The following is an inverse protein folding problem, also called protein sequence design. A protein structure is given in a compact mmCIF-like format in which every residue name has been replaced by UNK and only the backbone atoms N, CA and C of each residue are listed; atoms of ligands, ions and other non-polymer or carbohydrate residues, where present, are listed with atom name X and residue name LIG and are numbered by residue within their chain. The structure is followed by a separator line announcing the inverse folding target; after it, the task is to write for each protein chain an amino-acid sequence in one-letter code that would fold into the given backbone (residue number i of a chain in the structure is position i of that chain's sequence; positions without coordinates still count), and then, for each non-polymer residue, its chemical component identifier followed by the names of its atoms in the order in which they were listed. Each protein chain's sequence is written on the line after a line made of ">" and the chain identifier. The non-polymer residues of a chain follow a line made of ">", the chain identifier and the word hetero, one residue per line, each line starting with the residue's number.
data_IF_392385934428
#
_entry.id   IF_392385934428
#
_cell.length_a   1.000
_cell.length_b   1.000
_cell.length_c   1.000
_cell.angle_alpha   90.00
_cell.angle_beta   90.00
_cell.angle_gamma   90.00
#
_symmetry.space_group_name_H-M   'P 1'
#
loop_
_entity.id
_entity.type
_entity.pdbx_description
1 polymer ?
#
# COMPACT_ATOMS: atom_id res chain seq x y z
N UNK A 1 21.91 86.58 34.80
CA UNK A 1 21.48 86.29 33.48
C UNK A 1 22.23 85.70 33.29
N UNK A 2 22.33 84.10 32.91
CA UNK A 2 23.23 83.16 32.34
C UNK A 2 22.97 81.60 32.91
N UNK A 3 22.06 80.73 31.75
CA UNK A 3 21.71 79.18 32.31
C UNK A 3 22.77 78.14 32.39
N UNK A 4 22.63 77.57 32.97
CA UNK A 4 23.43 76.50 33.17
C UNK A 4 22.81 75.31 32.51
N UNK A 5 23.69 74.85 31.65
CA UNK A 5 23.49 73.52 31.09
C UNK A 5 23.63 72.31 32.03
N UNK A 6 22.64 71.32 32.40
CA UNK A 6 22.95 70.41 33.24
C UNK A 6 23.04 68.92 31.71
N UNK A 7 23.90 68.38 31.64
CA UNK A 7 24.13 67.22 31.24
C UNK A 7 24.10 65.84 31.69
N UNK A 8 22.89 65.48 31.24
CA UNK A 8 22.64 63.55 31.54
C UNK A 8 23.06 62.75 31.08
N UNK A 9 23.77 61.62 31.35
CA UNK A 9 24.41 61.06 31.10
C UNK A 9 23.14 59.56 31.07
N UNK A 10 22.78 58.99 30.44
CA UNK A 10 22.33 57.68 30.20
C UNK A 10 23.12 56.62 30.33
N UNK A 11 23.52 55.88 30.86
CA UNK A 11 23.87 54.66 30.93
C UNK A 11 23.08 53.49 30.19
N UNK A 12 23.63 53.65 29.21
CA UNK A 12 22.50 51.98 28.24
C UNK A 12 23.77 50.66 29.02
N UNK A 13 22.59 50.22 29.56
CA UNK A 13 22.77 48.55 29.94
C UNK A 13 22.79 47.76 28.95
N UNK A 14 23.23 47.23 27.97
CA UNK A 14 23.00 45.95 26.87
C UNK A 14 23.06 44.97 27.93
N UNK A 15 22.31 44.10 27.76
CA UNK A 15 21.83 43.04 28.22
C UNK A 15 22.25 42.05 27.27
N UNK A 16 23.22 41.16 27.15
CA UNK A 16 23.29 40.52 25.89
C UNK A 16 22.87 39.08 26.49
N UNK A 17 21.29 38.72 25.99
CA UNK A 17 20.64 38.02 26.03
C UNK A 17 21.24 36.57 25.13
N UNK A 18 22.76 35.83 25.46
CA UNK A 18 22.68 34.65 25.41
C UNK A 18 21.75 33.47 25.18
N UNK A 19 21.19 33.71 23.77
CA UNK A 19 20.18 32.56 23.53
C UNK A 19 21.08 31.46 23.40
N UNK A 20 21.07 30.65 24.78
CA UNK A 20 21.76 28.89 24.70
C UNK A 20 21.07 27.98 23.45
N UNK A 21 21.83 27.66 21.99
CA UNK A 21 20.96 26.96 21.45
C UNK A 21 20.60 25.19 22.05
N UNK A 22 19.67 25.12 21.89
CA UNK A 22 19.97 23.80 22.44
C UNK A 22 20.49 22.97 22.25
N UNK A 23 21.15 22.16 23.06
CA UNK A 23 22.20 20.93 22.42
C UNK A 23 21.72 19.72 21.55
N UNK A 24 22.50 20.40 20.06
CA UNK A 24 22.57 19.42 19.03
C UNK A 24 22.65 18.00 19.46
N UNK A 25 21.77 17.30 19.78
CA UNK A 25 21.72 16.06 20.25
C UNK A 25 23.03 15.01 19.17
N UNK A 26 24.04 14.71 19.68
CA UNK A 26 24.86 13.94 19.14
C UNK A 26 24.27 13.06 18.33
N UNK A 27 24.14 13.23 16.65
CA UNK A 27 23.99 12.03 16.03
C UNK A 27 24.48 10.44 16.79
N UNK A 28 24.50 9.77 16.68
CA UNK A 28 25.02 8.45 17.22
C UNK A 28 25.62 7.69 15.52
N UNK A 29 26.58 8.50 15.40
CA UNK A 29 27.67 7.46 14.57
C UNK A 29 27.19 6.37 13.96
N UNK A 30 26.48 6.22 12.62
CA UNK A 30 26.08 4.24 12.43
C UNK A 30 27.12 3.71 11.99
N UNK A 31 27.49 2.60 12.30
CA UNK A 31 28.20 1.69 11.99
C UNK A 31 28.14 0.66 10.37
N UNK A 32 29.29 0.77 10.05
CA UNK A 32 29.33 -0.12 8.75
C UNK A 32 29.43 0.85 7.51
N UNK A 33 28.75 0.45 6.74
CA UNK A 33 28.97 0.69 5.06
C UNK A 33 27.18 1.39 4.55
N UNK A 34 26.68 0.31 4.83
CA UNK A 34 25.15 0.73 4.47
C UNK A 34 24.47 1.00 5.66
N UNK A 35 23.11 1.25 5.03
CA UNK A 35 21.71 1.13 5.90
C UNK A 35 21.29 -0.57 5.05
N UNK A 36 20.89 -1.19 5.23
CA UNK A 36 19.88 -2.04 4.77
C UNK A 36 18.63 -2.32 4.90
N UNK A 37 18.06 -2.03 3.67
CA UNK A 37 16.25 -2.35 3.86
C UNK A 37 16.02 -3.81 2.64
N UNK A 38 15.42 -4.44 2.95
CA UNK A 38 15.37 -5.77 2.50
C UNK A 38 13.31 -5.08 1.31
N UNK A 39 13.58 -6.10 0.85
CA UNK A 39 12.63 -5.77 -0.26
C UNK A 39 11.67 -7.29 -1.05
N UNK A 40 10.58 -7.56 -0.75
CA UNK A 40 9.94 -8.45 -1.35
C UNK A 40 8.96 -7.99 -2.12
N UNK A 41 9.08 -8.33 -2.92
CA UNK A 41 8.13 -8.23 -4.54
C UNK A 41 8.25 -9.38 -5.77
N UNK A 42 6.59 -9.45 -6.36
CA UNK A 42 6.21 -9.89 -7.13
C UNK A 42 6.73 -9.63 -8.39
N UNK A 43 8.34 -10.19 -8.85
CA UNK A 43 8.88 -9.41 -9.90
C UNK A 43 8.00 -10.53 -11.29
N UNK A 44 7.79 -12.06 -10.68
CA UNK A 44 7.47 -12.61 -11.92
C UNK A 44 6.05 -13.31 -11.50
N UNK A 45 5.31 -13.84 -12.11
CA UNK A 45 4.16 -14.63 -11.59
C UNK A 45 3.04 -13.98 -12.27
N UNK A 46 1.99 -14.25 -11.12
CA UNK A 46 0.56 -13.62 -11.57
C UNK A 46 0.32 -12.16 -10.69
N UNK A 47 1.71 -11.47 -10.09
CA UNK A 47 1.42 -10.50 -9.23
C UNK A 47 2.52 -9.27 -10.08
N UNK A 48 3.13 -9.93 -11.12
CA UNK A 48 4.15 -9.36 -11.48
C UNK A 48 4.19 -7.45 -12.24
N UNK A 49 2.67 -7.19 -12.12
CA UNK A 49 2.80 -5.88 -12.67
C UNK A 49 2.71 -4.85 -11.23
N UNK A 50 2.22 -5.68 -9.94
CA UNK A 50 2.55 -5.25 -8.75
C UNK A 50 3.68 -4.93 -8.21
N UNK A 51 4.63 -6.11 -8.47
CA UNK A 51 6.39 -6.01 -8.15
C UNK A 51 6.83 -4.69 -8.94
N UNK A 52 6.75 -4.97 -10.58
CA UNK A 52 7.19 -3.96 -11.52
C UNK A 52 6.71 -2.69 -10.97
N UNK A 53 5.92 -2.39 -10.57
CA UNK A 53 5.75 -0.96 -10.22
C UNK A 53 6.10 -0.63 -8.59
N UNK A 54 6.40 -1.75 -8.14
CA UNK A 54 6.83 -0.85 -6.45
C UNK A 54 8.41 -0.87 -6.46
N UNK A 55 9.10 -1.69 -6.96
CA UNK A 55 10.91 -2.21 -7.00
C UNK A 55 10.97 -0.70 -7.93
N UNK A 56 10.68 -0.54 -8.76
CA UNK A 56 11.13 1.00 -8.75
C UNK A 56 11.10 2.42 -7.91
N UNK A 57 9.96 2.05 -7.60
CA UNK A 57 9.55 3.29 -6.84
C UNK A 57 9.93 3.25 -5.57
N UNK A 58 10.66 1.92 -5.02
CA UNK A 58 11.31 1.99 -3.39
C UNK A 58 12.73 2.34 -4.27
N UNK A 59 13.18 1.89 -5.62
CA UNK A 59 14.68 2.68 -5.91
C UNK A 59 14.48 4.30 -6.06
N UNK A 60 13.60 4.75 -6.53
CA UNK A 60 13.51 6.14 -6.62
C UNK A 60 13.37 6.93 -4.72
N UNK A 61 12.99 6.58 -4.22
CA UNK A 61 12.84 6.64 -2.85
C UNK A 61 14.30 6.54 -2.09
N UNK A 62 15.05 5.27 -2.44
CA UNK A 62 16.17 5.75 -2.02
C UNK A 62 17.29 6.23 -2.63
N UNK A 63 16.88 6.70 -4.13
CA UNK A 63 18.41 7.66 -4.70
C UNK A 63 17.75 8.62 -3.91
N UNK A 64 16.50 9.43 -3.81
CA UNK A 64 16.30 10.56 -3.54
C UNK A 64 17.22 10.45 -1.97
N UNK A 65 16.71 9.88 -1.05
CA UNK A 65 17.06 9.58 -0.15
C UNK A 65 18.88 9.64 -0.06
N UNK A 66 19.53 9.11 -0.56
CA UNK A 66 20.78 8.94 -0.78
C UNK A 66 21.78 10.04 -1.32
N UNK A 67 20.73 11.09 -2.24
CA UNK A 67 21.62 11.75 -3.01
C UNK A 67 21.44 12.70 -1.94
N UNK A 68 20.64 13.10 -0.79
CA UNK A 68 20.51 13.55 0.37
C UNK A 68 21.27 13.36 1.94
N UNK A 69 22.18 12.43 1.53
CA UNK A 69 23.12 11.69 2.75
C UNK A 69 22.60 10.91 3.20
N UNK A 70 22.24 10.14 2.70
CA UNK A 70 21.51 8.95 3.22
C UNK A 70 20.56 9.41 4.49
N UNK A 71 20.36 7.76 5.40
CA UNK A 71 20.62 7.72 7.37
C UNK A 71 21.83 7.74 7.79
N UNK A 72 21.92 8.85 8.57
CA UNK A 72 23.30 9.25 9.77
C UNK A 72 24.05 8.99 8.90
N UNK A 73 24.28 9.66 7.64
CA UNK A 73 25.24 9.35 6.56
C UNK A 73 26.21 8.43 5.78
N UNK A 74 25.15 7.22 5.77
CA UNK A 74 25.31 6.13 5.12
C UNK A 74 24.51 5.88 3.82
N UNK A 75 24.78 5.55 2.81
CA UNK A 75 23.83 5.27 1.76
C UNK A 75 22.48 3.95 2.01
N UNK A 76 21.50 3.65 1.74
CA UNK A 76 20.85 2.79 1.80
C UNK A 76 21.18 1.94 1.05
N UNK A 77 21.00 0.40 1.01
CA UNK A 77 21.11 -0.67 0.28
C UNK A 77 20.17 -1.28 0.51
N UNK A 78 18.99 -1.04 -0.76
CA UNK A 78 17.66 -1.99 -0.93
C UNK A 78 18.34 -2.94 -1.57
N UNK A 79 17.72 -4.48 -1.32
CA UNK A 79 18.02 -6.27 -1.44
C UNK A 79 16.94 -6.84 -1.72
N UNK A 80 16.19 -6.58 -2.72
CA UNK A 80 15.17 -6.77 -3.51
C UNK A 80 15.33 -8.62 -3.79
N UNK A 81 13.94 -9.47 -3.33
CA UNK A 81 14.24 -10.59 -3.56
C UNK A 81 12.36 -10.78 -4.65
N UNK A 82 12.11 -11.80 -6.06
CA UNK A 82 11.17 -12.18 -6.36
C UNK A 82 10.28 -13.17 -5.28
N UNK A 83 9.50 -13.28 -4.88
CA UNK A 83 8.43 -14.11 -3.93
C UNK A 83 7.63 -14.45 -5.08
N UNK A 84 7.54 -14.10 -6.59
CA UNK A 84 6.43 -14.92 -7.39
C UNK A 84 5.31 -14.87 -7.06
N UNK A 85 4.52 -14.20 -6.56
CA UNK A 85 3.24 -14.03 -5.59
C UNK A 85 3.21 -15.82 -4.92
N UNK A 86 4.16 -16.60 -4.74
CA UNK A 86 4.19 -17.95 -3.81
C UNK A 86 4.66 -17.75 -2.52
N UNK A 87 3.83 -17.92 -1.83
CA UNK A 87 4.35 -18.66 -0.21
C UNK A 87 5.46 -19.21 -0.23
N UNK A 88 5.77 -20.30 -0.92
CA UNK A 88 7.17 -20.77 -0.26
C UNK A 88 8.28 -20.12 -0.59
N UNK A 89 8.08 -19.35 -1.95
CA UNK A 89 9.16 -18.32 -1.90
C UNK A 89 9.15 -17.09 -1.02
N UNK A 90 8.58 -16.74 -1.50
CA UNK A 90 8.11 -15.46 0.40
C UNK A 90 8.97 -15.77 1.40
N UNK A 91 8.72 -17.22 2.00
CA UNK A 91 9.75 -17.42 3.17
C UNK A 91 10.62 -17.41 2.67
N UNK A 92 10.97 -18.28 1.98
CA UNK A 92 12.76 -18.44 1.14
C UNK A 92 13.57 -16.84 1.13
N UNK A 93 12.45 -16.08 0.76
CA UNK A 93 13.20 -14.81 0.39
C UNK A 93 13.12 -14.18 1.39
N UNK A 94 12.24 -13.90 2.71
CA UNK A 94 12.71 -13.13 4.10
C UNK A 94 13.27 -14.17 4.67
N UNK A 95 13.63 -15.47 4.73
CA UNK A 95 15.17 -15.93 5.16
C UNK A 95 16.06 -15.66 4.83
N UNK A 96 16.35 -15.71 3.53
CA UNK A 96 17.64 -14.55 2.99
C UNK A 96 17.72 -12.69 3.47
N UNK A 97 16.61 -12.72 3.16
CA UNK A 97 17.25 -11.36 3.44
C UNK A 97 17.38 -10.88 5.31
N UNK A 98 16.68 -12.02 6.02
CA UNK A 98 17.12 -11.56 7.72
C UNK A 98 18.27 -12.33 7.73
N UNK A 99 18.49 -13.60 7.66
CA UNK A 99 19.56 -14.51 8.04
C UNK A 99 20.66 -14.19 7.75
N UNK A 100 21.10 -14.00 5.94
CA UNK A 100 22.01 -13.90 5.60
C UNK A 100 22.24 -12.17 5.26
N UNK A 101 21.56 -11.96 4.72
CA UNK A 101 21.59 -10.16 4.21
C UNK A 101 22.12 -9.34 5.46
N UNK A 102 21.00 -9.37 6.68
CA UNK A 102 21.02 -9.18 7.79
C UNK A 102 19.83 -7.40 7.53
N UNK A 103 19.22 -7.29 6.94
CA UNK A 103 18.37 -6.35 6.78
C UNK A 103 18.00 -5.83 7.89
N UNK A 104 17.59 -4.52 8.03
CA UNK A 104 16.74 -3.89 9.37
C UNK A 104 15.54 -3.84 9.28
N UNK A 105 14.83 -3.96 8.08
CA UNK A 105 13.37 -4.11 8.24
C UNK A 105 12.99 -4.56 6.78
N UNK A 106 11.93 -5.02 6.06
CA UNK A 106 11.24 -5.50 5.02
C UNK A 106 10.35 -4.46 4.43
N UNK A 107 10.29 -4.16 3.38
CA UNK A 107 8.94 -3.62 2.79
C UNK A 107 8.60 -4.41 1.59
N UNK A 108 7.81 -4.95 2.05
CA UNK A 108 6.81 -6.21 1.34
C UNK A 108 6.05 -7.22 2.73
N UNK A 109 5.88 -8.37 1.71
CA UNK A 109 5.22 -9.04 0.79
C UNK A 109 4.37 -7.82 0.11
N UNK A 110 3.82 -8.05 -1.00
CA UNK A 110 2.18 -7.26 -1.64
C UNK A 110 1.39 -8.06 -0.78
N UNK A 111 1.60 -9.25 -1.74
CA UNK A 111 0.20 -10.20 -1.64
C UNK A 111 -0.09 -10.68 0.00
N UNK A 112 -1.57 -11.17 -0.02
CA UNK A 112 -1.70 -11.59 1.35
C UNK A 112 -1.51 -12.73 1.69
N UNK A 113 -1.69 -14.03 0.62
CA UNK A 113 -0.79 -15.14 1.00
C UNK A 113 0.35 -15.04 1.50
N UNK A 114 1.34 -14.73 0.67
CA UNK A 114 2.87 -14.64 0.81
C UNK A 114 2.94 -13.80 2.37
N UNK A 115 2.05 -12.62 2.82
CA UNK A 115 2.31 -12.22 4.09
C UNK A 115 1.44 -13.22 5.05
N UNK A 116 0.50 -13.55 4.66
CA UNK A 116 -0.35 -14.56 6.33
C UNK A 116 0.64 -16.00 6.49
N UNK A 117 1.68 -16.19 5.64
CA UNK A 117 2.75 -17.30 5.57
C UNK A 117 3.82 -17.11 6.21
N UNK A 118 4.48 -15.54 6.07
CA UNK A 118 4.89 -15.08 7.08
C UNK A 118 5.04 -14.18 8.31
N UNK A 119 3.89 -13.96 8.66
CA UNK A 119 3.65 -13.22 9.98
C UNK A 119 3.51 -14.11 11.03
N UNK A 120 3.33 -15.21 11.10
CA UNK A 120 3.35 -16.01 12.39
C UNK A 120 4.95 -16.35 12.79
N UNK A 121 5.70 -16.34 12.01
CA UNK A 121 7.20 -16.91 11.89
C UNK A 121 8.24 -14.88 12.96
N UNK A 122 7.56 -14.26 12.40
CA UNK A 122 7.91 -12.60 12.66
C UNK A 122 8.34 -12.85 14.34
N UNK A 123 7.81 -13.34 15.31
CA UNK A 123 7.99 -12.54 16.89
C UNK A 123 8.83 -14.04 17.38
N UNK A 124 8.86 -15.25 16.52
CA UNK A 124 9.49 -16.38 17.19
C UNK A 124 10.92 -16.23 16.49
N UNK A 125 11.12 -16.00 14.82
CA UNK A 125 12.04 -16.73 13.82
C UNK A 125 12.65 -15.51 13.42
N UNK A 126 11.90 -14.61 12.94
CA UNK A 126 12.39 -13.09 11.78
C UNK A 126 13.17 -12.24 12.86
N UNK A 127 11.98 -11.84 13.65
CA UNK A 127 12.16 -10.65 14.38
C UNK A 127 12.85 -9.49 13.92
N UNK A 128 11.67 -9.09 12.43
CA UNK A 128 12.01 -8.08 11.78
C UNK A 128 10.77 -7.50 11.26
N UNK A 129 10.64 -6.06 11.12
CA UNK A 129 9.40 -5.52 10.72
C UNK A 129 9.42 -5.68 9.17
N UNK A 130 8.26 -6.22 8.55
CA UNK A 130 7.93 -6.30 7.44
C UNK A 130 6.82 -5.13 7.18
N UNK A 131 6.57 -4.28 6.47
CA UNK A 131 5.30 -3.17 6.19
C UNK A 131 5.22 -3.97 4.54
N UNK A 132 4.03 -4.46 4.79
CA UNK A 132 3.68 -4.86 3.35
C UNK A 132 2.65 -3.32 2.08
N UNK A 133 2.72 -3.20 1.28
CA UNK A 133 2.55 -2.13 0.18
C UNK A 133 0.87 -2.55 0.07
N UNK A 134 1.02 -3.39 -0.45
CA UNK A 134 -0.39 -4.15 -1.31
C UNK A 134 -1.22 -4.81 -0.10
N UNK A 135 -0.77 -6.01 0.85
CA UNK A 135 -1.75 -6.62 1.51
C UNK A 135 -3.07 -6.16 2.05
N UNK A 136 -4.07 -6.70 1.72
CA UNK A 136 -5.09 -5.51 1.60
C UNK A 136 -6.38 -6.86 2.58
N UNK A 137 -5.88 -8.06 2.66
CA UNK A 137 -7.01 -9.23 3.65
C UNK A 137 -7.14 -8.74 5.36
N UNK A 138 -8.30 -8.20 5.37
CA UNK A 138 -8.15 -7.96 7.17
C UNK A 138 -7.56 -9.04 8.09
N UNK A 139 -6.74 -8.57 9.23
CA UNK A 139 -6.73 -9.21 10.48
C UNK A 139 -5.02 -9.43 10.02
N UNK A 140 -4.08 -9.41 9.12
CA UNK A 140 -3.25 -9.90 8.53
C UNK A 140 -1.97 -9.26 9.54
N UNK A 141 -1.93 -8.23 9.83
CA UNK A 141 -1.13 -7.34 11.06
C UNK A 141 -0.98 -7.41 12.34
N UNK A 142 -2.85 -8.12 12.68
CA UNK A 142 -2.70 -8.54 14.19
C UNK A 142 -1.85 -10.12 14.51
N UNK A 143 -1.65 -10.71 13.31
CA UNK A 143 -0.93 -12.24 13.50
C UNK A 143 0.62 -11.99 14.01
N UNK A 144 1.40 -10.33 14.05
CA UNK A 144 2.31 -10.86 14.79
C UNK A 144 2.87 -9.09 15.06
N UNK A 145 3.46 -8.65 16.56
CA UNK A 145 4.01 -7.49 16.62
C UNK A 145 4.42 -6.60 15.85
N UNK A 146 5.22 -7.99 14.59
CA UNK A 146 6.48 -7.33 13.64
C UNK A 146 5.79 -6.79 12.24
N UNK A 147 4.02 -7.45 12.34
CA UNK A 147 3.77 -7.13 10.82
C UNK A 147 2.90 -5.62 10.68
N UNK A 148 3.35 -4.93 10.37
CA UNK A 148 2.70 -3.58 9.52
C UNK A 148 2.20 -3.65 7.79
N UNK A 149 1.49 -2.76 7.96
CA UNK A 149 1.09 -2.56 6.27
C UNK A 149 0.87 -0.88 6.18
N UNK A 150 1.45 -0.71 5.32
CA UNK A 150 1.20 0.79 4.84
C UNK A 150 -0.39 0.75 4.06
N UNK A 151 -1.26 -0.14 3.74
CA UNK A 151 -1.62 -0.21 2.43
C UNK A 151 -3.03 -0.26 3.67
N UNK A 152 -4.63 -0.04 2.86
CA UNK A 152 -5.91 0.04 4.03
C UNK A 152 -6.80 -1.44 3.67
N UNK A 153 -7.36 -2.11 4.88
CA UNK A 153 -7.89 -3.38 4.38
C UNK A 153 -9.17 -3.29 3.42
N UNK A 154 -9.14 -4.50 3.31
CA UNK A 154 -10.62 -4.32 1.76
C UNK A 154 -11.58 -4.05 2.12
N UNK A 155 -12.13 -4.49 3.41
CA UNK A 155 -13.12 -4.30 4.11
C UNK A 155 -13.35 -2.61 4.20
N UNK A 156 -12.49 -1.79 4.60
CA UNK A 156 -12.60 -0.19 4.27
C UNK A 156 -12.50 0.50 3.74
N UNK A 157 -11.57 -0.20 2.20
CA UNK A 157 -11.69 0.08 0.96
C UNK A 157 -13.13 0.18 0.30
N UNK A 158 -13.70 -1.57 0.49
CA UNK A 158 -15.39 -1.33 -0.25
C UNK A 158 -15.88 -0.94 -0.08
N UNK A 159 -16.50 -0.69 1.24
CA UNK A 159 -17.39 -0.26 2.00
C UNK A 159 -17.74 1.58 1.37
N UNK A 160 -16.98 2.16 0.77
CA UNK A 160 -17.31 3.37 0.45
C UNK A 160 -17.54 3.49 -0.94
N UNK A 161 -17.02 2.63 -2.00
CA UNK A 161 -17.21 1.77 -3.21
C UNK A 161 -18.16 1.21 -3.42
N UNK A 162 -18.84 0.25 -2.41
CA UNK A 162 -20.28 -0.03 -2.47
C UNK A 162 -21.05 0.70 -2.06
N UNK A 163 -21.02 1.85 -1.56
CA UNK A 163 -22.05 2.59 -0.98
C UNK A 163 -22.44 3.87 -2.04
N UNK A 164 -20.88 3.91 -3.42
CA UNK A 164 -21.47 4.88 -4.13
C UNK A 164 -22.16 3.91 -5.48
N UNK A 165 -21.44 2.92 -5.73
CA UNK A 165 -21.99 2.04 -6.63
C UNK A 165 -24.21 1.90 -6.61
N UNK A 166 -24.19 1.04 -5.32
CA UNK A 166 -25.65 1.03 -4.64
C UNK A 166 -26.06 2.05 -5.00
N UNK A 167 -25.94 3.40 -4.64
CA UNK A 167 -26.17 4.84 -4.54
C UNK A 167 -26.84 5.10 -6.25
N UNK A 168 -25.62 4.91 -7.08
CA UNK A 168 -25.80 5.32 -8.52
C UNK A 168 -26.59 4.49 -9.44
N UNK A 169 -26.66 2.56 -9.05
CA UNK A 169 -27.41 2.07 -9.94
C UNK A 169 -28.62 1.49 -9.16
N UNK A 170 -29.11 1.69 -7.71
CA UNK A 170 -30.15 1.20 -7.28
C UNK A 170 -30.15 -0.33 -6.87
N UNK A 171 -29.12 -0.76 -7.16
CA UNK A 171 -29.37 -2.22 -7.13
C UNK A 171 -29.66 -3.22 -6.01
N UNK A 172 -30.51 -4.43 -5.91
CA UNK A 172 -30.99 -4.56 -5.23
C UNK A 172 -30.85 -6.13 -5.46
N UNK A 173 -29.96 -7.19 -6.20
CA UNK A 173 -29.53 -8.32 -6.60
C UNK A 173 -28.58 -8.44 -7.20
N UNK A 174 -27.90 -9.35 -6.36
CA UNK A 174 -26.07 -9.38 -6.67
C UNK A 174 -25.63 -10.76 -7.00
N UNK A 175 -24.79 -10.90 -7.80
CA UNK A 175 -24.26 -11.65 -7.91
C UNK A 175 -23.17 -12.10 -7.45
N UNK A 176 -22.26 -12.48 -6.74
CA UNK A 176 -20.75 -12.40 -6.39
C UNK A 176 -19.93 -13.79 -7.07
N UNK A 177 -18.92 -13.44 -7.69
CA UNK A 177 -18.22 -14.07 -8.50
C UNK A 177 -16.87 -13.88 -7.90
N UNK A 178 -16.22 -14.83 -7.26
CA UNK A 178 -14.71 -15.12 -6.58
C UNK A 178 -13.64 -15.98 -6.92
N UNK A 179 -12.32 -15.85 -6.72
CA UNK A 179 -11.27 -16.36 -6.18
C UNK A 179 -11.31 -17.11 -5.05
N UNK A 180 -11.40 -18.64 -4.87
CA UNK A 180 -11.54 -19.69 -4.15
C UNK A 180 -10.20 -19.66 -3.39
N UNK A 181 -8.93 -19.79 -4.29
CA UNK A 181 -7.78 -19.83 -3.66
C UNK A 181 -7.11 -18.46 -3.43
N UNK A 182 -7.18 -17.53 -4.15
CA UNK A 182 -6.35 -16.31 -3.88
C UNK A 182 -7.20 -15.61 -2.59
N UNK A 183 -6.01 -15.31 -1.65
CA UNK A 183 -6.12 -15.12 -0.04
C UNK A 183 -7.11 -13.69 0.22
N UNK A 184 -6.99 -12.84 -0.65
CA UNK A 184 -7.50 -11.43 -1.03
C UNK A 184 -8.82 -11.62 -1.46
N UNK A 185 -8.87 -12.21 -2.94
CA UNK A 185 -9.96 -12.28 -3.35
C UNK A 185 -10.87 -13.21 -2.89
N UNK A 186 -10.29 -14.31 -2.23
CA UNK A 186 -11.36 -14.79 -1.32
C UNK A 186 -11.77 -14.20 -0.37
N UNK A 187 -11.08 -13.78 0.31
CA UNK A 187 -11.46 -12.56 1.64
C UNK A 187 -12.69 -11.74 1.08
N UNK A 188 -12.51 -10.83 0.58
CA UNK A 188 -13.53 -9.70 -0.49
C UNK A 188 -14.70 -10.95 -0.80
N UNK A 189 -14.82 -11.99 -2.03
CA UNK A 189 -15.96 -12.90 -1.82
C UNK A 189 -16.22 -13.54 -1.05
N UNK A 190 -16.12 -13.85 0.15
CA UNK A 190 -16.71 -15.44 1.03
C UNK A 190 -17.00 -14.17 2.15
N UNK A 191 -16.44 -12.91 2.13
CA UNK A 191 -16.73 -12.22 3.79
C UNK A 191 -17.17 -10.96 3.45
N UNK A 192 -16.07 -10.05 2.71
CA UNK A 192 -16.99 -8.54 2.92
C UNK A 192 -17.54 -7.82 2.18
N UNK A 193 -17.58 -8.58 1.29
CA UNK A 193 -19.14 -8.56 0.07
C UNK A 193 -20.00 -8.98 0.39
N UNK A 194 -20.30 -9.63 1.03
CA UNK A 194 -21.53 -10.11 1.20
C UNK A 194 -21.93 -9.42 2.78
N UNK A 195 -20.83 -9.29 3.45
CA UNK A 195 -21.24 -8.34 4.79
C UNK A 195 -22.33 -6.65 4.58
N UNK A 196 -20.85 -6.35 3.22
CA UNK A 196 -21.45 -4.85 3.05
C UNK A 196 -22.39 -5.16 2.25
N UNK A 197 -23.22 -5.97 1.22
CA UNK A 197 -24.70 -6.09 0.96
C UNK A 197 -25.69 -6.34 1.79
N UNK A 198 -25.26 -6.92 2.32
CA UNK A 198 -26.49 -7.43 3.78
C UNK A 198 -26.58 -6.08 4.62
N UNK A 199 -25.45 -5.39 4.59
CA UNK A 199 -25.36 -3.79 5.51
C UNK A 199 -26.60 -3.16 4.62
N UNK A 200 -26.19 -3.34 3.73
CA UNK A 200 -27.57 -2.07 2.69
C UNK A 200 -28.45 -3.13 1.99
N UNK A 201 -29.65 -3.95 2.62
CA UNK A 201 -30.80 -4.97 2.54
C UNK A 201 -30.59 -5.18 0.67
N UNK A 202 -29.28 -5.56 0.49
CA UNK A 202 -28.61 -6.31 -0.98
C UNK A 202 -29.16 -7.81 -0.86
N UNK A 203 -30.04 -8.65 -1.80
CA UNK A 203 -29.96 -9.82 -2.15
C UNK A 203 -28.76 -10.32 -2.74
N UNK A 204 -28.04 -11.23 -2.35
CA UNK A 204 -27.01 -11.99 -3.00
C UNK A 204 -28.04 -13.40 -3.50
N UNK A 205 -27.73 -13.41 -4.52
CA UNK A 205 -28.46 -14.24 -5.25
C UNK A 205 -27.61 -16.13 -5.37
N UNK A 206 -26.08 -15.25 -5.39
CA UNK A 206 -25.47 -16.40 -5.66
C UNK A 206 -24.12 -16.27 -5.46
N UNK A 207 -23.38 -16.82 -4.42
CA UNK A 207 -21.53 -16.78 -4.50
C UNK A 207 -20.71 -18.01 -5.30
N UNK A 208 -20.59 -17.45 -6.20
CA UNK A 208 -19.82 -18.77 -7.27
C UNK A 208 -18.24 -18.54 -7.28
N UNK A 209 -17.55 -19.46 -7.60
CA UNK A 209 -16.04 -19.49 -7.50
C UNK A 209 -15.61 -20.41 -8.56
N UNK A 210 -14.52 -19.71 -8.78
CA UNK A 210 -13.32 -20.07 -9.85
C UNK A 210 -12.01 -20.31 -8.88
N UNK A 211 -11.08 -20.71 -9.70
CA UNK A 211 -9.87 -20.64 -9.16
C UNK A 211 -8.82 -20.06 -10.12
N UNK A 212 -7.93 -19.53 -9.34
CA UNK A 212 -6.92 -18.36 -9.91
C UNK A 212 -6.28 -18.49 -11.55
N UNK A 213 -6.27 -19.98 -11.40
CA UNK A 213 -5.51 -20.83 -13.22
C UNK A 213 -6.73 -20.59 -13.83
N UNK A 214 -8.00 -20.70 -13.59
CA UNK A 214 -9.15 -20.65 -15.02
C UNK A 214 -9.06 -19.29 -15.49
N UNK A 215 -9.37 -19.96 -16.76
CA UNK A 215 -9.69 -19.34 -17.93
C UNK A 215 -11.30 -18.57 -18.70
N UNK A 216 -11.79 -19.65 -18.23
CA UNK A 216 -13.41 -19.87 -18.63
C UNK A 216 -14.45 -19.46 -17.51
N UNK A 217 -14.90 -18.27 -17.59
CA UNK A 217 -16.07 -17.82 -16.82
C UNK A 217 -17.65 -18.26 -17.19
N UNK A 218 -17.46 -18.64 -18.62
CA UNK A 218 -18.71 -19.10 -19.25
C UNK A 218 -20.10 -19.65 -18.07
N UNK A 219 -19.54 -20.60 -17.80
CA UNK A 219 -20.21 -21.11 -16.22
C UNK A 219 -21.38 -19.82 -15.38
N UNK A 220 -20.50 -19.39 -14.43
CA UNK A 220 -20.30 -18.11 -13.63
C UNK A 220 -21.24 -17.10 -14.32
N UNK A 221 -20.65 -16.99 -15.57
CA UNK A 221 -21.79 -15.33 -15.92
C UNK A 221 -23.33 -16.55 -16.57
N UNK A 222 -23.23 -17.14 -17.44
CA UNK A 222 -24.45 -18.19 -17.50
C UNK A 222 -25.55 -17.71 -16.31
N UNK A 223 -25.28 -18.39 -15.20
CA UNK A 223 -25.80 -18.74 -13.66
C UNK A 223 -26.20 -17.20 -13.07
N UNK A 224 -25.07 -16.47 -13.29
CA UNK A 224 -25.45 -14.85 -13.10
C UNK A 224 -26.93 -14.06 -13.95
N UNK A 225 -26.54 -14.70 -15.08
CA UNK A 225 -27.25 -14.40 -16.15
C UNK A 225 -29.22 -14.60 -15.90
N UNK A 226 -28.95 -16.57 -15.78
CA UNK A 226 -30.06 -17.53 -15.30
C UNK A 226 -30.84 -16.55 -14.04
N UNK A 227 -30.20 -15.97 -13.33
CA UNK A 227 -30.53 -15.63 -11.61
C UNK A 227 -30.90 -14.36 -12.16
N UNK A 228 -30.92 -13.78 -12.91
CA UNK A 228 -31.57 -12.17 -13.57
C UNK A 228 -30.72 -11.35 -12.29
N UNK A 229 -29.45 -11.13 -12.18
CA UNK A 229 -28.21 -10.03 -11.51
C UNK A 229 -28.89 -9.45 -11.88
N UNK A 230 -28.74 -8.04 -11.28
CA UNK A 230 -29.03 -6.69 -11.28
C UNK A 230 -27.53 -6.02 -11.27
N UNK A 231 -26.42 -6.79 -10.79
CA UNK A 231 -25.24 -5.93 -10.59
C UNK A 231 -24.08 -7.65 -10.06
N UNK A 232 -23.14 -7.34 -10.77
CA UNK A 232 -21.78 -8.00 -10.26
C UNK A 232 -20.85 -8.15 -9.65
N UNK A 233 -20.80 -9.19 -8.48
CA UNK A 233 -19.62 -8.10 -7.02
C UNK A 233 -18.24 -9.13 -7.50
N UNK A 234 -17.23 -8.38 -7.78
CA UNK A 234 -15.92 -9.08 -8.10
C UNK A 234 -15.12 -9.52 -6.52
N UNK A 235 -14.58 -10.62 -6.47
CA UNK A 235 -13.90 -10.88 -5.37
C UNK A 235 -12.25 -11.30 -6.47
N UNK A 236 -11.65 -10.21 -7.42
CA UNK A 236 -11.13 -11.25 -8.21
C UNK A 236 -9.48 -9.83 -8.36
N UNK A 237 -8.35 -10.04 -9.24
CA UNK A 237 -7.72 -9.76 -9.45
C UNK A 237 -7.73 -9.05 -10.41
N UNK A 238 -7.11 -8.43 -11.45
CA UNK A 238 -7.81 -7.73 -12.51
C UNK A 238 -7.62 -8.33 -13.56
N UNK A 239 -6.74 -9.20 -14.19
CA UNK A 239 -6.95 -10.17 -15.31
C UNK A 239 -7.94 -11.27 -15.07
N UNK A 240 -8.64 -11.63 -14.19
CA UNK A 240 -9.48 -12.28 -13.69
C UNK A 240 -10.88 -11.55 -13.80
N UNK A 241 -10.82 -10.48 -12.85
CA UNK A 241 -11.83 -9.48 -13.82
C UNK A 241 -12.02 -8.70 -14.58
N UNK A 242 -10.85 -8.97 -15.47
CA UNK A 242 -11.33 -8.38 -16.88
C UNK A 242 -11.97 -9.44 -17.85
N UNK A 243 -11.30 -10.82 -17.69
CA UNK A 243 -11.94 -11.68 -18.47
C UNK A 243 -13.37 -11.81 -18.27
N UNK A 244 -13.94 -11.89 -16.70
CA UNK A 244 -15.57 -11.86 -16.55
C UNK A 244 -16.32 -10.97 -17.06
N UNK A 245 -15.76 -9.67 -17.14
CA UNK A 245 -16.35 -9.08 -17.88
C UNK A 245 -16.40 -9.08 -19.08
N UNK A 246 -15.31 -9.22 -19.57
CA UNK A 246 -15.63 -9.41 -21.18
C UNK A 246 -16.40 -10.85 -21.48
N UNK A 247 -16.52 -12.00 -20.41
CA UNK A 247 -17.43 -12.73 -20.73
C UNK A 247 -18.49 -12.36 -20.65
N UNK A 248 -19.08 -11.48 -19.43
CA UNK A 248 -20.46 -10.77 -19.38
C UNK A 248 -20.80 -10.02 -20.74
N UNK A 249 -20.17 -9.66 -21.25
CA UNK A 249 -20.18 -8.66 -22.56
C UNK A 249 -21.04 -9.52 -23.68
N UNK A 250 -19.73 -10.79 -23.67
CA UNK A 250 -20.22 -12.04 -24.77
C UNK A 250 -21.64 -12.59 -24.76
N UNK A 251 -21.85 -13.02 -23.35
CA UNK A 251 -23.39 -13.29 -23.18
C UNK A 251 -24.40 -12.52 -23.25
N UNK A 252 -24.04 -10.90 -23.30
CA UNK A 252 -25.00 -10.33 -23.04
C UNK A 252 -25.38 -9.98 -21.56
N UNK A 253 -25.00 -10.00 -20.66
CA UNK A 253 -25.33 -9.78 -19.37
C UNK A 253 -24.87 -8.21 -19.06
N UNK A 254 -25.39 -7.54 -19.20
CA UNK A 254 -25.16 -5.57 -19.29
C UNK A 254 -25.05 -5.21 -17.85
N UNK A 255 -24.72 -5.65 -16.76
CA UNK A 255 -25.04 -5.23 -15.43
C UNK A 255 -23.67 -4.54 -15.04
N UNK A 256 -24.10 -3.21 -14.22
CA UNK A 256 -22.73 -3.11 -13.53
C UNK A 256 -22.18 -4.03 -12.74
N UNK A 257 -20.96 -3.49 -12.76
CA UNK A 257 -19.40 -3.97 -11.90
C UNK A 257 -18.61 -3.53 -10.84
N UNK A 258 -18.71 -4.27 -9.60
CA UNK A 258 -17.89 -3.76 -8.63
C UNK A 258 -16.81 -4.79 -8.02
N UNK A 259 -15.86 -4.07 -7.65
CA UNK A 259 -14.40 -5.16 -7.42
C UNK A 259 -13.71 -4.29 -6.28
N UNK A 260 -12.47 -5.01 -5.85
CA UNK A 260 -11.61 -4.79 -4.70
C UNK A 260 -10.30 -3.67 -6.00
N UNK A 261 -9.14 -3.57 -4.96
CA UNK A 261 -8.78 -2.88 -4.77
C UNK A 261 -6.98 -3.53 -6.11
N UNK A 262 -7.41 -5.18 -5.82
CA UNK A 262 -6.75 -6.10 -6.47
C UNK A 262 -7.45 -5.81 -7.93
N UNK A 263 -8.87 -5.68 -8.49
CA UNK A 263 -9.27 -5.46 -9.32
C UNK A 263 -8.68 -3.96 -10.14
N UNK A 264 -9.07 -3.21 -9.19
CA UNK A 264 -8.48 -1.94 -9.97
C UNK A 264 -7.14 -1.13 -10.40
N UNK A 265 -6.33 -2.38 -11.16
CA UNK A 265 -4.81 -2.20 -11.72
C UNK A 265 -5.28 -1.77 -13.11
N UNK A 266 -4.58 -1.16 -13.64
CA UNK A 266 -4.19 -0.57 -15.00
C UNK A 266 -4.45 -1.14 -16.66
N UNK A 267 -3.92 -2.58 -15.90
CA UNK A 267 -4.10 -3.75 -16.97
C UNK A 267 -5.76 -4.39 -17.22
N UNK A 268 -6.81 -3.80 -15.70
CA UNK A 268 -8.15 -4.24 -16.47
C UNK A 268 -8.57 -3.57 -17.31
N UNK A 269 -8.75 -2.27 -17.69
CA UNK A 269 -8.67 -1.83 -18.99
C UNK A 269 -8.19 -1.78 -19.91
N UNK A 270 -6.91 -1.97 -19.89
CA UNK A 270 -6.56 -2.48 -20.85
C UNK A 270 -7.01 -4.05 -22.12
N UNK A 271 -7.17 -4.61 -20.81
CA UNK A 271 -7.75 -6.35 -21.01
C UNK A 271 -9.15 -6.28 -21.54
N UNK A 272 -9.75 -5.30 -20.34
CA UNK A 272 -11.58 -5.89 -20.75
C UNK A 272 -11.68 -4.92 -22.02
N UNK A 273 -11.37 -4.11 -22.25
CA UNK A 273 -11.94 -3.00 -22.76
C UNK A 273 -12.82 -2.21 -23.13
N UNK A 274 -13.91 -2.72 -23.79
CA UNK A 274 -15.18 -1.53 -23.72
C UNK A 274 -16.16 -2.59 -22.66
N UNK A 275 -15.28 -3.63 -22.52
CA UNK A 275 -16.15 -4.35 -21.04
C UNK A 275 -15.74 -4.16 -19.60
N UNK A 276 -15.20 -2.84 -19.15
CA UNK A 276 -14.87 -2.40 -18.15
C UNK A 276 -16.01 -1.31 -18.00
N UNK A 277 -16.48 -0.57 -18.85
CA UNK A 277 -17.49 0.34 -18.70
C UNK A 277 -18.49 0.53 -17.64
N UNK A 278 -18.67 1.36 -17.04
CA UNK A 278 -19.30 1.88 -15.38
C UNK A 278 -18.73 1.12 -14.73
N UNK A 279 -17.50 0.04 -14.63
CA UNK A 279 -17.19 -0.93 -13.13
C UNK A 279 -17.01 0.20 -12.43
N UNK A 280 -17.28 0.23 -11.16
CA UNK A 280 -16.46 0.95 -9.87
C UNK A 280 -15.23 -0.21 -9.53
N UNK A 281 -14.18 0.46 -8.42
CA UNK A 281 -13.06 -0.34 -7.98
C UNK A 281 -12.55 0.79 -7.05
N UNK A 282 -11.85 -0.03 -5.72
CA UNK A 282 -11.06 0.94 -4.64
C UNK A 282 -9.36 1.08 -5.44
N UNK A 283 -9.05 2.41 -5.00
CA UNK A 283 -7.58 2.31 -4.91
C UNK A 283 -6.96 2.50 -3.54
N UNK A 284 -6.04 2.11 -3.20
CA UNK A 284 -5.58 2.77 -2.19
C UNK A 284 -4.33 3.81 -2.55
N UNK A 285 -4.21 4.37 -3.42
CA UNK A 285 -3.53 6.06 -3.91
C UNK A 285 -4.50 6.33 -5.03
N UNK A 286 -4.24 7.28 -5.45
CA UNK A 286 -4.49 8.29 -6.89
C UNK A 286 -3.84 9.45 -6.66
N UNK A 287 -3.07 8.93 -8.25
CA UNK A 287 -1.76 9.61 -8.97
C UNK A 287 -1.99 10.57 -9.59
N UNK A 288 -3.28 11.03 -9.87
CA UNK A 288 -3.91 12.36 -10.18
C UNK A 288 -4.12 13.68 -9.24
N UNK A 289 -3.82 13.12 -7.76
CA UNK A 289 -3.89 13.97 -6.93
C UNK A 289 -2.82 15.12 -7.33
N UNK A 290 -3.51 16.29 -7.15
CA UNK A 290 -2.55 17.91 -7.52
C UNK A 290 -1.43 18.19 -6.64
N UNK A 291 -1.31 17.34 -5.60
CA UNK A 291 0.03 17.72 -4.63
C UNK A 291 0.92 17.80 -4.83
N UNK A 292 1.93 18.62 -5.14
CA UNK A 292 3.57 18.73 -5.47
C UNK A 292 4.08 17.45 -5.63
N UNK A 293 3.91 16.95 -4.39
CA UNK A 293 4.98 15.55 -3.94
C UNK A 293 4.43 14.44 -4.63
N UNK A 294 2.56 14.33 -4.68
CA UNK A 294 2.70 13.28 -6.19
C UNK A 294 3.08 13.46 -7.31
N UNK A 295 2.98 14.80 -7.96
CA UNK A 295 3.29 15.11 -9.26
C UNK A 295 4.84 14.77 -9.31
N UNK A 296 5.49 15.02 -8.59
CA UNK A 296 6.82 14.75 -8.15
C UNK A 296 7.24 13.37 -8.56
N UNK A 297 6.80 12.92 -8.07
CA UNK A 297 7.10 11.33 -7.36
C UNK A 297 6.32 10.98 -8.82
N UNK A 298 4.82 10.82 -9.44
CA UNK A 298 4.82 10.86 -10.87
C UNK A 298 5.57 10.79 -12.05
N UNK A 299 6.34 12.24 -12.06
CA UNK A 299 7.10 12.27 -12.62
C UNK A 299 8.38 11.72 -13.05
N UNK A 300 9.03 11.17 -11.90
CA UNK A 300 9.83 9.83 -11.40
C UNK A 300 9.52 8.84 -11.81
N UNK A 301 8.08 8.59 -11.60
CA UNK A 301 7.91 7.00 -12.04
C UNK A 301 7.18 6.86 -13.55
N UNK A 302 7.04 7.33 -14.23
CA UNK A 302 6.55 7.44 -15.28
C UNK A 302 7.95 7.86 -15.99
N UNK A 303 9.46 8.16 -16.17
CA UNK A 303 10.30 8.16 -16.52
C UNK A 303 10.84 7.10 -16.22
N UNK A 304 10.82 5.98 -15.16
CA UNK A 304 11.19 4.76 -14.74
C UNK A 304 10.34 3.77 -15.74
N UNK A 305 9.56 3.58 -15.81
CA UNK A 305 8.16 3.08 -16.47
C UNK A 305 7.88 3.25 -18.24
N UNK A 306 8.36 4.79 -18.71
CA UNK A 306 8.28 4.72 -19.91
C UNK A 306 6.75 5.27 -20.27
N UNK A 307 7.02 6.06 -19.24
CA UNK A 307 5.51 6.53 -19.55
C UNK A 307 4.20 6.07 -18.75
N UNK A 308 4.35 4.99 -18.38
CA UNK A 308 3.58 4.21 -17.70
C UNK A 308 3.22 4.46 -16.17
N UNK A 309 1.83 4.35 -15.50
CA UNK A 309 1.58 4.76 -13.78
C UNK A 309 1.54 3.47 -13.77
N UNK A 310 2.35 3.20 -12.38
CA UNK A 310 1.93 1.59 -11.25
C UNK A 310 0.99 1.96 -11.04
N UNK A 311 0.34 0.15 -10.23
CA UNK A 311 -0.89 0.49 -9.64
C UNK A 311 0.05 1.02 -7.95
N UNK A 312 -1.71 1.32 -7.29
CA UNK A 312 -1.19 2.05 -5.80
C UNK A 312 -0.06 1.51 -5.49
N UNK A 313 0.37 0.17 -5.63
CA UNK A 313 1.71 -0.62 -4.96
C UNK A 313 2.91 0.24 -4.99
N UNK A 314 2.45 1.32 -6.33
CA UNK A 314 4.10 1.95 -6.41
C UNK A 314 4.63 2.98 -5.52
N UNK A 315 3.36 4.18 -5.81
CA UNK A 315 3.10 4.92 -4.57
C UNK A 315 3.38 4.35 -2.88
N UNK A 316 2.91 3.56 -2.48
CA UNK A 316 2.59 3.25 -1.24
C UNK A 316 4.09 2.11 -0.99
N UNK A 317 4.95 1.65 -1.84
CA UNK A 317 6.29 0.84 -1.42
C UNK A 317 7.71 2.04 -1.51
N UNK A 318 6.94 3.52 -2.12
CA UNK A 318 7.78 4.34 -2.13
C UNK A 318 7.53 5.24 -0.73
N UNK A 319 6.78 4.99 0.02
CA UNK A 319 6.14 5.97 1.48
C UNK A 319 6.42 5.26 2.36
N UNK A 320 6.78 3.77 2.56
CA UNK A 320 7.56 2.64 3.36
C UNK A 320 9.07 3.26 3.20
N UNK A 321 9.24 3.34 2.26
CA UNK A 321 10.79 3.64 2.47
C UNK A 321 11.14 4.89 3.30
N UNK A 322 10.19 5.89 3.25
CA UNK A 322 10.90 7.25 3.67
C UNK A 322 10.13 7.04 4.93
N UNK A 323 9.30 6.14 5.81
CA UNK A 323 8.93 5.97 7.32
C UNK A 323 9.83 4.50 7.64
N UNK A 324 10.73 4.04 6.90
CA UNK A 324 11.67 3.19 7.26
C UNK A 324 12.93 4.41 7.77
N UNK A 325 13.40 5.07 6.94
CA UNK A 325 14.35 6.34 7.22
C UNK A 325 13.80 7.47 7.99
N UNK A 326 12.92 7.63 8.76
CA UNK A 326 11.82 8.12 9.79
C UNK A 326 12.37 7.99 11.01
N UNK A 327 11.81 6.69 11.39
CA UNK A 327 12.11 5.82 12.52
C UNK A 327 13.24 5.05 12.36
N UNK A 328 14.13 4.87 11.36
CA UNK A 328 15.98 4.56 11.55
C UNK A 328 16.59 5.91 12.38
N UNK A 329 16.44 7.14 12.08
CA UNK A 329 16.64 8.15 12.47
C UNK A 329 16.06 8.49 13.98
N UNK A 330 15.06 8.32 13.99
CA UNK A 330 13.98 8.84 15.25
C UNK A 330 14.95 7.75 16.56
N UNK A 331 14.63 6.56 16.13
CA UNK A 331 14.82 5.55 16.84
C UNK A 331 16.42 4.94 17.63
N UNK A 332 17.22 6.08 17.08
CA UNK A 332 18.87 5.87 17.30
C UNK A 332 19.26 4.86 16.74
N UNK A 333 19.18 3.86 15.94
CA UNK A 333 19.75 2.85 15.52
C UNK A 333 21.19 2.73 15.88
N UNK A 334 22.27 1.91 15.94
CA UNK A 334 23.68 2.16 15.62
C UNK A 334 23.78 1.65 14.32
N UNK A 335 23.33 0.61 13.56
CA UNK A 335 23.54 -0.11 12.49
C UNK A 335 24.80 -1.05 12.85
N UNK A 336 25.30 -1.27 14.07
CA UNK A 336 25.93 -2.00 14.09
C UNK A 336 25.66 -3.65 14.58
N UNK A 337 26.30 -5.03 13.80
CA UNK A 337 25.41 -6.13 13.92
C UNK A 337 25.41 -6.79 14.95
N UNK A 338 26.25 -6.05 15.77
CA UNK A 338 26.18 -6.68 17.46
C UNK A 338 24.57 -6.50 17.94
N UNK A 339 24.29 -5.13 17.71
CA UNK A 339 22.96 -4.47 18.11
C UNK A 339 21.96 -4.90 16.98
N UNK A 340 21.98 -5.31 16.14
CA UNK A 340 20.90 -5.85 15.05
C UNK A 340 19.39 -6.08 15.74
N UNK A 341 19.31 -7.16 16.53
CA UNK A 341 18.11 -7.64 16.99
C UNK A 341 17.56 -6.24 18.07
N UNK A 342 17.91 -5.16 18.70
CA UNK A 342 17.97 -4.27 19.59
C UNK A 342 17.55 -3.15 18.47
N UNK A 343 18.31 -2.84 17.11
CA UNK A 343 18.06 -1.91 16.11
C UNK A 343 17.15 -1.92 15.70
N UNK A 344 16.32 -3.63 15.12
CA UNK A 344 15.00 -3.93 14.84
C UNK A 344 14.17 -4.12 15.86
N UNK A 345 14.36 -4.13 16.87
CA UNK A 345 13.29 -3.84 18.15
C UNK A 345 12.70 -2.57 17.99
N UNK A 346 13.65 -1.60 18.08
CA UNK A 346 13.40 0.04 17.97
C UNK A 346 12.81 0.45 16.93
N UNK A 347 13.10 -0.24 15.62
CA UNK A 347 11.82 0.42 14.58
C UNK A 347 10.79 -0.15 13.97
N UNK A 348 10.71 -0.80 14.99
CA UNK A 348 9.55 -1.91 15.16
C UNK A 348 8.41 -0.82 16.14
N UNK A 349 8.91 -0.65 17.21
CA UNK A 349 8.28 -0.01 18.41
C UNK A 349 7.91 1.32 17.49
N UNK A 350 8.91 2.33 16.61
CA UNK A 350 8.79 3.15 15.99
C UNK A 350 7.47 3.46 14.97
N UNK A 351 7.15 2.32 14.47
CA UNK A 351 6.54 1.90 12.99
C UNK A 351 5.04 2.06 13.67
N UNK A 352 4.64 1.30 15.10
CA UNK A 352 3.65 1.48 15.04
C UNK A 352 3.26 2.61 16.13
N UNK A 353 3.94 3.48 15.94
CA UNK A 353 3.72 4.76 16.84
C UNK A 353 3.29 6.16 15.51
N UNK A 354 3.99 5.83 14.38
CA UNK A 354 3.42 6.71 13.10
C UNK A 354 1.95 6.97 13.15
N UNK A 355 1.56 8.69 13.26
CA UNK A 355 0.89 9.33 13.10
C UNK A 355 0.38 10.29 11.70
N UNK A 356 0.20 10.79 11.11
CA UNK A 356 0.21 11.83 9.86
C UNK A 356 1.32 11.62 9.30
N UNK A 357 2.44 10.45 9.57
CA UNK A 357 3.06 10.64 8.57
C UNK A 357 2.97 10.94 7.06
N UNK A 358 3.23 12.04 6.41
CA UNK A 358 3.11 12.77 5.20
C UNK A 358 4.14 11.28 4.37
N UNK A 359 2.92 10.93 2.74
CA UNK A 359 3.04 10.20 1.99
C UNK A 359 2.25 10.50 0.63
N UNK A 360 3.10 10.28 -0.46
CA UNK A 360 2.55 10.50 -1.70
C UNK A 360 1.20 9.53 -2.25
N UNK A 361 0.95 8.67 -1.25
CA UNK A 361 0.04 7.82 -1.16
C UNK A 361 -1.36 7.98 -0.33
N UNK A 362 -1.08 8.96 0.47
CA UNK A 362 -1.46 9.95 1.54
C UNK A 362 -1.32 9.59 2.97
N UNK A 363 -1.46 9.92 4.14
CA UNK A 363 -0.58 10.02 5.64
C UNK A 363 -0.72 8.95 5.61
N UNK A 364 0.34 8.34 6.49
CA UNK A 364 0.29 6.94 6.78
C UNK A 364 0.05 7.25 8.59
N UNK A 365 -1.14 6.61 9.12
CA UNK A 365 -1.37 6.20 10.65
C UNK A 365 -1.88 5.03 10.60
N UNK A 366 -0.83 4.49 11.98
CA UNK A 366 -1.04 2.93 12.15
C UNK A 366 -2.11 2.65 12.90
N UNK A 367 -2.89 2.14 12.97
CA UNK A 367 -4.23 1.66 13.65
C UNK A 367 -3.36 0.40 15.13
N UNK A 368 -4.45 0.29 15.74
CA UNK A 368 -3.77 -0.73 17.22
C UNK A 368 -3.60 -2.40 16.27
N UNK A 369 -3.94 -2.57 15.32
CA UNK A 369 -3.53 -3.81 14.71
C UNK A 369 -2.49 -3.54 13.61
N UNK A 370 -1.53 -2.40 13.22
CA UNK A 370 -1.02 -1.55 12.53
C UNK A 370 -0.61 -1.87 11.49
N UNK A 371 -2.08 -1.68 10.94
CA UNK A 371 -2.79 -1.39 9.75
C UNK A 371 -2.98 -0.19 9.30
N UNK A 372 -2.16 0.37 8.36
CA UNK A 372 -2.36 1.85 7.57
C UNK A 372 -3.70 2.48 7.74
N UNK A 373 -3.95 3.50 7.98
CA UNK A 373 -5.08 4.58 7.35
C UNK A 373 -5.12 5.49 6.35
N UNK A 374 -6.09 5.61 5.93
CA UNK A 374 -6.19 6.79 5.06
C UNK A 374 -7.41 7.02 3.71
N UNK A 375 -7.31 7.73 2.92
CA UNK A 375 -8.47 7.84 2.16
C UNK A 375 -8.60 6.55 1.11
N UNK A 376 -9.39 5.73 0.91
CA UNK A 376 -10.15 4.69 -0.35
C UNK A 376 -10.45 5.93 -1.69
N UNK A 377 -9.71 5.99 -2.89
CA UNK A 377 -10.29 6.65 -4.35
C UNK A 377 -11.28 5.48 -4.39
N UNK A 378 -12.33 5.90 -5.13
CA UNK A 378 -13.18 5.58 -5.63
C UNK A 378 -13.48 5.85 -7.40
N UNK A 379 -12.94 4.43 -7.50
CA UNK A 379 -12.60 4.11 -9.16
C UNK A 379 -13.89 4.30 -9.72
N UNK A 380 -14.22 4.57 -10.78
CA UNK A 380 -15.03 4.37 -11.84
C UNK A 380 -14.63 4.64 -13.54
N UNK A 381 -14.91 3.71 -13.85
CA UNK A 381 -14.40 3.39 -15.46
C UNK A 381 -15.75 4.20 -16.39
N UNK A 382 -14.69 5.44 -17.35
CA UNK A 382 -15.66 6.24 -18.11
C UNK A 382 -15.29 6.64 -19.20
N UNK A 383 -15.63 6.25 -20.07
CA UNK A 383 -14.96 6.34 -21.50
C UNK A 383 -13.25 6.06 -21.78
N UNK A 384 -13.45 4.42 -21.19
CA UNK A 384 -12.28 3.78 -20.88
C UNK A 384 -11.16 4.40 -19.95
N UNK A 385 -11.45 5.24 -19.34
CA UNK A 385 -10.41 5.40 -18.32
C UNK A 385 -11.16 5.66 -16.80
N UNK A 386 -9.95 5.43 -15.83
CA UNK A 386 -10.45 5.60 -14.11
C UNK A 386 -10.81 7.13 -14.36
N UNK A 387 -11.63 7.81 -13.39
CA UNK A 387 -11.93 8.72 -12.68
C UNK A 387 -12.30 8.38 -11.26
N UNK A 388 -11.97 9.45 -10.31
CA UNK A 388 -11.69 9.35 -9.23
C UNK A 388 -13.26 10.09 -8.70
N UNK A 389 -14.83 9.13 -8.04
CA UNK A 389 -15.65 9.81 -7.96
C UNK A 389 -16.03 9.86 -6.48
N UNK A 390 -14.79 9.88 -5.40
CA UNK A 390 -14.90 10.18 -4.30
C UNK A 390 -15.60 11.58 -4.19
N UNK A 391 -16.87 11.99 -3.22
CA UNK A 391 -16.97 13.23 -2.91
C UNK A 391 -15.94 14.12 -1.43
#
# INVERSE_FOLDING_TARGET
>A
MTMSKLLLIAAALAVAIIASAPPSGAQTKLAGRTVKIGCLVPLTGKGAEWGLGAKPSMEIAVEEINAKGGIGGLPIELICYDDQTLESEALKAMSRLVDRDKVLAVNGPCFSGPFETIAPQLDSRFKTAIDSYCSAKPGLSAMSQWAFRNTITSDKQLKPVVDAWLAEYKIKKVVIIYDAEDAVSKGEGAAVLPKLLKDHNVEILASLTYRTKDTDYSAQVTQAKALGAQGVALGACYQNAAAIAKEMQKQGLNVPIIGGACAGAPGYIEIAGKAAEGTYMSTAAWLEDPRPEVQNYVKKIKAKLNGALPPYSGPRSYDIIYSFKYCFEKAGITNNPADIDSDRDKIRQCLGTLKGFPGVAGEITMDENRDGSGKTAILKVVNGKYINVAK
#
